data_IF_990629237501
#
_entry.id   IF_990629237501
#
_cell.length_a   1.000
_cell.length_b   1.000
_cell.length_c   1.000
_cell.angle_alpha   90.00
_cell.angle_beta   90.00
_cell.angle_gamma   90.00
#
_symmetry.space_group_name_H-M   'P 1'
#
loop_
_entity.id
_entity.type
_entity.pdbx_description
1 polymer ?
#
# COMPACT_ATOMS: atom_id res chain seq x y z
N UNK A 1 -9.09 2.01 3.31
CA UNK A 1 -10.36 1.09 3.50
C UNK A 1 -11.08 1.55 4.10
N UNK A 2 -12.55 2.10 3.99
CA UNK A 2 -13.50 2.87 4.95
C UNK A 2 -14.36 1.66 5.20
N UNK A 3 -14.06 0.28 3.99
CA UNK A 3 -14.90 -0.62 4.29
C UNK A 3 -14.83 -1.37 5.46
N UNK A 4 -13.43 -1.32 6.16
CA UNK A 4 -12.43 -1.99 6.95
C UNK A 4 -13.09 -1.61 8.14
N UNK A 5 -13.79 0.01 8.83
CA UNK A 5 -14.07 0.84 9.43
C UNK A 5 -14.97 0.61 9.90
N UNK A 6 -16.36 -0.18 9.67
CA UNK A 6 -17.78 -0.54 10.80
C UNK A 6 -17.61 -0.10 11.98
N UNK A 7 -16.63 -0.75 12.61
CA UNK A 7 -16.99 -1.08 13.69
C UNK A 7 -16.41 0.54 14.69
N UNK A 8 -15.54 1.28 13.72
CA UNK A 8 -14.68 2.67 14.22
C UNK A 8 -15.39 3.46 14.93
N UNK A 9 -14.99 4.23 16.13
CA UNK A 9 -14.91 5.19 16.54
C UNK A 9 -14.76 6.63 16.01
N UNK A 10 -14.77 7.74 16.72
CA UNK A 10 -13.78 8.61 16.20
C UNK A 10 -12.45 8.96 17.00
N UNK A 11 -12.69 8.18 18.55
CA UNK A 11 -11.52 7.94 18.60
C UNK A 11 -10.71 6.65 18.28
N UNK A 12 -11.36 5.90 17.34
CA UNK A 12 -10.30 4.84 16.97
C UNK A 12 -9.62 5.68 15.53
N UNK A 13 -10.12 6.89 14.70
CA UNK A 13 -9.80 6.94 13.65
C UNK A 13 -8.35 8.33 14.80
N UNK A 14 -8.84 8.92 15.45
CA UNK A 14 -7.70 9.81 16.21
C UNK A 14 -6.26 9.20 16.27
N UNK A 15 -6.32 8.17 16.80
CA UNK A 15 -5.22 7.18 17.14
C UNK A 15 -4.72 6.77 15.80
N UNK A 16 -5.49 6.32 14.89
CA UNK A 16 -4.89 5.78 13.54
C UNK A 16 -4.34 7.57 13.13
N UNK A 17 -4.99 8.51 12.94
CA UNK A 17 -4.44 9.86 12.55
C UNK A 17 -3.07 9.90 13.04
N UNK A 18 -2.94 10.06 14.51
CA UNK A 18 -2.07 10.56 15.20
C UNK A 18 -0.87 9.35 14.97
N UNK A 19 -1.27 7.98 14.68
CA UNK A 19 0.30 7.51 14.40
C UNK A 19 0.76 7.53 13.02
N UNK A 20 -0.68 7.60 11.96
CA UNK A 20 0.16 7.79 10.43
C UNK A 20 0.56 9.39 10.76
N UNK A 21 0.58 10.28 10.97
CA UNK A 21 0.93 11.78 11.56
C UNK A 21 2.56 11.58 12.15
N UNK A 22 2.67 10.90 13.05
CA UNK A 22 3.91 10.58 13.58
C UNK A 22 5.16 9.57 12.74
N UNK A 23 4.30 8.73 11.63
CA UNK A 23 5.05 8.26 10.81
C UNK A 23 5.03 8.94 9.61
N UNK A 24 4.77 10.21 9.39
CA UNK A 24 4.98 11.03 8.22
C UNK A 24 4.33 11.05 6.92
N UNK A 25 3.09 10.49 7.12
CA UNK A 25 1.86 10.32 6.76
C UNK A 25 1.15 11.90 6.71
N UNK A 26 0.57 12.34 6.15
CA UNK A 26 -0.09 13.88 5.74
C UNK A 26 -1.42 13.84 6.06
N UNK A 27 -1.93 12.37 5.31
CA UNK A 27 -3.54 12.43 4.88
C UNK A 27 -3.87 10.80 5.06
N UNK A 28 -5.50 10.82 4.34
CA UNK A 28 -5.93 9.43 4.41
C UNK A 28 -6.56 10.22 2.97
N UNK A 29 -6.27 8.75 2.55
CA UNK A 29 -7.43 8.37 0.96
C UNK A 29 -8.58 7.82 1.61
N UNK A 30 -9.61 7.95 1.80
CA UNK A 30 -10.92 7.66 2.51
C UNK A 30 -11.50 7.17 0.97
N UNK A 31 -11.33 5.00 0.72
CA UNK A 31 -11.67 4.67 0.08
C UNK A 31 -13.40 4.22 0.45
N UNK A 32 -14.69 4.69 -0.10
CA UNK A 32 -15.90 4.41 -0.38
C UNK A 32 -16.63 3.58 -1.07
N UNK A 33 -17.53 2.88 -0.36
CA UNK A 33 -18.35 1.73 -1.18
C UNK A 33 -19.85 2.43 -1.29
N UNK A 34 -20.82 1.41 -1.10
CA UNK A 34 -22.27 1.56 -2.01
C UNK A 34 -22.52 2.02 -0.46
N UNK A 35 -22.41 1.24 0.65
CA UNK A 35 -23.26 1.50 2.24
C UNK A 35 -23.27 2.80 2.74
N UNK A 36 -24.29 2.58 3.18
CA UNK A 36 -24.75 4.22 3.83
C UNK A 36 -24.09 4.83 4.88
N UNK A 37 -23.58 3.42 5.85
CA UNK A 37 -22.98 3.40 7.30
C UNK A 37 -21.57 4.03 6.98
N UNK A 38 -20.96 4.12 5.50
CA UNK A 38 -19.46 4.10 5.07
C UNK A 38 -19.44 5.67 5.31
N UNK A 39 -20.61 6.55 4.84
CA UNK A 39 -20.43 7.93 5.33
C UNK A 39 -20.30 8.98 6.61
N UNK A 40 -21.15 8.16 7.52
CA UNK A 40 -21.12 7.97 9.25
C UNK A 40 -19.67 7.36 9.60
N UNK A 41 -18.79 6.82 9.25
CA UNK A 41 -17.05 6.64 9.57
C UNK A 41 -16.42 7.42 8.83
N UNK A 42 -16.79 7.80 7.71
CA UNK A 42 -15.88 9.16 7.28
C UNK A 42 -16.12 10.70 7.67
N UNK A 43 -17.48 10.74 8.49
CA UNK A 43 -17.79 12.02 9.29
C UNK A 43 -16.59 11.80 10.40
N UNK A 44 -16.98 10.51 11.13
CA UNK A 44 -16.10 10.16 12.10
C UNK A 44 -14.76 10.48 11.85
N UNK A 45 -14.09 9.99 10.99
CA UNK A 45 -12.46 10.54 10.65
C UNK A 45 -11.91 11.62 10.15
N UNK A 46 -13.38 12.84 9.32
CA UNK A 46 -12.87 14.36 9.99
C UNK A 46 -13.26 15.10 10.90
N UNK A 47 -14.11 14.68 11.63
CA UNK A 47 -14.56 14.79 13.64
C UNK A 47 -12.61 14.46 13.98
N UNK A 48 -12.19 13.34 14.01
CA UNK A 48 -10.95 13.36 14.43
C UNK A 48 -10.39 13.63 14.00
N UNK A 49 -9.82 14.09 12.70
CA UNK A 49 -9.09 14.85 11.96
C UNK A 49 -9.06 16.31 12.35
N UNK A 50 -10.05 17.06 12.90
CA UNK A 50 -10.01 18.14 13.43
C UNK A 50 -9.59 18.26 14.75
N UNK A 51 -10.33 17.14 16.12
CA UNK A 51 -9.98 17.42 16.82
C UNK A 51 -8.63 17.05 17.67
N UNK A 52 -7.66 16.67 16.39
CA UNK A 52 -6.30 15.91 16.52
C UNK A 52 -5.66 17.36 16.24
N UNK A 53 -6.06 18.64 15.92
CA UNK A 53 -5.22 19.50 15.71
C UNK A 53 -4.23 19.55 14.88
N UNK A 54 -3.66 18.74 13.93
CA UNK A 54 -2.61 18.31 13.87
C UNK A 54 -2.92 18.34 12.09
N UNK A 55 -2.07 19.15 11.23
CA UNK A 55 -2.57 19.38 9.58
C UNK A 55 -2.74 18.05 8.89
N UNK A 56 -3.62 17.34 9.07
CA UNK A 56 -3.61 15.96 8.92
C UNK A 56 -4.52 16.12 7.92
N UNK A 57 -4.37 15.93 6.39
CA UNK A 57 -5.82 16.06 5.19
C UNK A 57 -6.27 14.74 4.47
N UNK A 58 -7.98 14.80 4.68
CA UNK A 58 -8.46 13.49 4.00
C UNK A 58 -8.76 14.19 2.70
N UNK A 59 -9.25 12.91 1.72
CA UNK A 59 -10.07 13.16 0.91
C UNK A 59 -10.35 11.77 0.44
N UNK A 60 -11.64 12.00 -0.44
CA UNK A 60 -12.51 11.04 -0.54
C UNK A 60 -11.45 10.61 -2.18
N UNK A 61 -12.01 8.84 -2.07
CA UNK A 61 -11.48 7.75 -3.00
C UNK A 61 -13.00 7.33 -3.40
N UNK A 62 -13.57 7.33 -4.51
CA UNK A 62 -14.91 6.33 -4.77
C UNK A 62 -14.66 5.02 -5.32
N UNK A 63 -14.70 4.24 -4.57
CA UNK A 63 -14.85 2.70 -5.06
C UNK A 63 -15.65 2.38 -6.29
N UNK A 64 -15.59 2.80 -7.57
CA UNK A 64 -16.70 2.20 -8.62
C UNK A 64 -16.57 0.86 -8.79
N UNK A 65 -16.20 -0.29 -8.74
CA UNK A 65 -16.90 -1.18 -8.78
C UNK A 65 -17.54 -1.64 -7.22
N UNK A 66 -17.69 -1.01 -6.27
CA UNK A 66 -18.64 -1.17 -5.33
C UNK A 66 -19.60 -0.20 -5.82
N UNK A 67 -20.11 1.27 -6.44
CA UNK A 67 -21.00 2.01 -6.52
C UNK A 67 -21.45 2.13 -7.75
N UNK A 68 -22.52 2.34 -7.52
CA UNK A 68 -23.62 2.12 -9.16
C UNK A 68 -23.37 3.30 -9.51
N UNK A 69 -23.25 2.84 -11.05
CA UNK A 69 -22.56 4.02 -12.38
C UNK A 69 -23.21 4.37 -13.09
N UNK A 70 -24.65 3.49 -13.24
CA UNK A 70 -25.28 3.03 -14.59
C UNK A 70 -26.35 4.25 -15.22
N UNK A 71 -27.09 4.91 -14.33
CA UNK A 71 -27.73 6.17 -14.50
C UNK A 71 -27.16 7.56 -14.21
N UNK A 72 -27.85 8.67 -14.49
CA UNK A 72 -27.31 9.49 -14.04
C UNK A 72 -27.60 10.41 -12.81
N UNK A 73 -29.12 9.16 -12.10
CA UNK A 73 -29.39 9.93 -10.81
C UNK A 73 -27.99 9.06 -9.17
N UNK A 74 -27.57 7.84 -10.15
CA UNK A 74 -26.04 7.63 -9.30
C UNK A 74 -24.98 8.48 -8.98
N UNK A 75 -25.29 9.63 -9.70
CA UNK A 75 -23.93 10.36 -9.45
C UNK A 75 -24.69 11.29 -8.38
N UNK A 76 -25.88 10.83 -7.72
CA UNK A 76 -26.31 11.58 -6.34
C UNK A 76 -25.54 11.54 -4.95
N UNK A 77 -24.94 9.85 -4.98
CA UNK A 77 -24.36 9.53 -3.87
C UNK A 77 -22.98 10.29 -3.89
N UNK A 78 -22.04 10.47 -4.96
CA UNK A 78 -20.83 11.28 -5.05
C UNK A 78 -20.91 12.17 -4.71
N UNK A 79 -22.08 13.13 -5.33
CA UNK A 79 -22.71 14.23 -4.33
C UNK A 79 -22.48 14.33 -2.91
N UNK A 80 -23.57 13.35 -2.61
CA UNK A 80 -24.08 13.59 -1.49
C UNK A 80 -22.40 13.72 -0.40
N UNK A 81 -21.63 12.92 -0.64
CA UNK A 81 -20.09 13.31 0.25
C UNK A 81 -19.50 14.15 -0.21
N UNK A 82 -19.24 14.53 -1.33
CA UNK A 82 -18.54 15.77 -1.47
C UNK A 82 -19.28 16.98 -0.38
N UNK A 83 -20.79 17.05 -0.57
CA UNK A 83 -21.53 18.25 0.40
C UNK A 83 -21.01 18.02 1.76
N UNK A 84 -20.97 17.14 2.06
CA UNK A 84 -20.50 16.59 3.23
C UNK A 84 -19.57 17.04 3.85
N UNK A 85 -18.29 16.89 3.23
CA UNK A 85 -16.69 17.06 3.30
C UNK A 85 -15.99 18.29 2.82
N UNK A 86 -16.59 18.92 1.66
CA UNK A 86 -15.59 19.99 1.15
C UNK A 86 -15.52 21.26 1.86
N UNK A 87 -15.88 21.83 2.56
CA UNK A 87 -15.85 22.88 3.40
C UNK A 87 -15.19 22.61 4.46
N UNK A 88 -15.22 21.10 5.02
CA UNK A 88 -13.78 20.79 6.57
C UNK A 88 -12.73 21.44 6.49
N UNK A 89 -11.70 22.03 7.67
CA UNK A 89 -10.85 22.43 7.42
C UNK A 89 -9.43 21.11 7.19
N UNK A 90 -9.80 19.61 7.44
CA UNK A 90 -8.95 19.04 6.80
C UNK A 90 -9.26 18.68 5.70
N UNK A 91 -10.27 18.63 4.72
CA UNK A 91 -10.38 18.89 3.40
C UNK A 91 -9.08 18.61 2.67
N UNK A 92 -8.15 18.09 1.94
CA UNK A 92 -7.72 18.10 1.09
C UNK A 92 -7.65 18.67 0.09
N UNK A 93 -7.35 20.11 -0.61
CA UNK A 93 -7.17 20.81 -1.55
C UNK A 93 -5.87 20.57 -2.62
N UNK A 94 -5.98 20.97 -3.91
CA UNK A 94 -5.17 20.85 -4.94
C UNK A 94 -5.23 22.15 -5.44
N UNK A 95 -4.64 23.26 -5.97
CA UNK A 95 -4.93 24.70 -6.60
C UNK A 95 -6.09 25.09 -6.14
N UNK A 96 -6.14 25.13 -4.76
CA UNK A 96 -7.57 25.40 -4.39
C UNK A 96 -8.88 24.86 -4.67
N UNK A 97 -8.92 23.63 -5.24
CA UNK A 97 -9.98 22.89 -5.50
C UNK A 97 -10.23 21.51 -4.66
N UNK A 98 -11.39 21.34 -4.07
CA UNK A 98 -11.44 19.72 -3.66
C UNK A 98 -10.83 18.76 -4.13
N UNK A 99 -9.80 17.49 -3.73
CA UNK A 99 -9.53 16.59 -4.11
C UNK A 99 -10.03 15.04 -4.18
N UNK A 100 -10.62 15.13 -5.22
CA UNK A 100 -11.49 13.57 -4.99
C UNK A 100 -10.52 12.63 -6.15
N UNK A 101 -10.59 11.39 -5.56
CA UNK A 101 -10.06 10.47 -6.67
C UNK A 101 -11.14 9.10 -6.83
N UNK A 102 -10.80 8.10 -7.61
CA UNK A 102 -11.20 7.04 -7.67
C UNK A 102 -10.64 5.60 -7.01
N UNK A 103 -10.90 4.48 -6.88
CA UNK A 103 -10.45 3.16 -7.30
C UNK A 103 -11.36 2.40 -8.08
N UNK A 104 -10.81 2.36 -10.01
CA UNK A 104 -11.45 1.95 -11.13
C UNK A 104 -12.48 2.98 -11.61
N UNK A 105 -12.98 2.84 -12.40
CA UNK A 105 -14.24 4.07 -12.45
C UNK A 105 -14.71 4.26 -14.27
N UNK A 106 -13.57 3.53 -14.85
CA UNK A 106 -13.52 3.40 -16.57
C UNK A 106 -14.19 2.97 -17.20
N UNK A 107 -15.03 2.32 -16.48
CA UNK A 107 -16.13 1.60 -17.03
C UNK A 107 -17.80 2.12 -16.60
N UNK A 108 -18.08 3.04 -15.38
CA UNK A 108 -18.71 3.76 -14.87
C UNK A 108 -19.00 4.86 -16.19
N UNK A 109 -20.75 4.52 -16.05
CA UNK A 109 -21.33 4.79 -17.46
C UNK A 109 -21.99 6.41 -17.15
N UNK A 110 -23.28 6.38 -16.29
CA UNK A 110 -23.89 7.15 -15.59
C UNK A 110 -24.89 7.80 -16.73
N UNK A 111 -25.35 7.54 -17.46
CA UNK A 111 -26.48 7.44 -18.59
C UNK A 111 -25.30 8.12 -19.46
N UNK A 112 -24.27 7.90 -19.71
CA UNK A 112 -23.32 9.01 -20.92
C UNK A 112 -22.35 7.84 -22.13
N UNK A 113 -22.17 7.67 -22.95
CA UNK A 113 -21.95 6.53 -23.96
C UNK A 113 -20.52 6.68 -23.94
N UNK A 114 -20.01 7.85 -23.46
CA UNK A 114 -17.84 7.45 -23.26
C UNK A 114 -17.73 7.53 -21.99
N UNK A 115 -16.84 7.25 -21.11
CA UNK A 115 -15.83 7.34 -20.18
C UNK A 115 -15.83 8.85 -20.15
N UNK A 116 -15.19 9.93 -21.02
CA UNK A 116 -14.98 11.08 -20.53
C UNK A 116 -15.63 12.02 -21.07
N UNK A 117 -17.00 11.78 -21.58
CA UNK A 117 -18.52 12.36 -21.36
C UNK A 117 -18.93 12.35 -19.72
N UNK A 118 -18.78 10.62 -19.39
CA UNK A 118 -19.37 10.71 -17.92
C UNK A 118 -19.09 11.48 -16.85
N UNK A 119 -17.76 10.85 -16.53
CA UNK A 119 -16.92 11.91 -15.70
C UNK A 119 -16.98 13.59 -15.91
N UNK A 120 -17.11 13.88 -17.22
CA UNK A 120 -16.93 15.40 -17.20
C UNK A 120 -18.41 15.56 -16.94
N UNK A 121 -19.41 15.05 -16.86
CA UNK A 121 -20.91 15.36 -16.51
C UNK A 121 -20.89 14.99 -14.86
N UNK A 122 -20.38 14.09 -14.30
CA UNK A 122 -20.25 14.02 -12.54
C UNK A 122 -19.31 14.78 -12.01
N UNK A 123 -18.12 15.48 -12.79
CA UNK A 123 -17.56 16.73 -12.23
C UNK A 123 -18.43 18.15 -12.14
N UNK A 124 -19.34 18.44 -12.89
CA UNK A 124 -19.72 19.60 -12.92
C UNK A 124 -21.08 19.36 -12.33
N UNK A 125 -21.41 17.68 -11.84
CA UNK A 125 -22.57 17.80 -10.85
C UNK A 125 -21.61 17.94 -9.97
N UNK A 126 -20.61 17.46 -9.06
CA UNK A 126 -19.74 17.95 -7.74
C UNK A 126 -19.77 19.37 -7.73
N UNK A 127 -19.21 20.08 -9.25
CA UNK A 127 -18.67 21.16 -9.30
C UNK A 127 -20.09 22.24 -8.78
N UNK A 128 -21.60 21.93 -8.73
CA UNK A 128 -22.16 22.84 -7.83
C UNK A 128 -21.98 22.87 -6.79
N UNK A 129 -21.19 22.11 -5.97
CA UNK A 129 -20.90 22.78 -4.26
C UNK A 129 -19.46 23.53 -4.02
N UNK A 130 -18.50 23.06 -5.33
CA UNK A 130 -16.81 23.34 -5.12
C UNK A 130 -16.26 23.05 -6.18
N UNK A 131 -14.99 23.79 -6.19
CA UNK A 131 -14.20 23.49 -7.63
C UNK A 131 -13.67 22.02 -6.97
N UNK A 132 -13.65 20.99 -7.92
CA UNK A 132 -13.19 19.94 -8.18
C UNK A 132 -11.58 19.52 -9.11
N UNK A 133 -10.69 18.84 -8.36
CA UNK A 133 -9.54 18.48 -8.60
C UNK A 133 -9.72 16.91 -9.04
N UNK A 134 -9.74 16.49 -9.66
CA UNK A 134 -10.10 14.83 -10.11
C UNK A 134 -8.70 14.47 -10.51
N UNK A 135 -8.14 12.82 -9.69
CA UNK A 135 -7.25 12.41 -9.67
C UNK A 135 -7.51 10.61 -9.94
N UNK A 136 -8.97 10.65 -10.93
CA UNK A 136 -9.00 8.78 -10.47
C UNK A 136 -7.76 7.72 -10.68
N UNK A 137 -8.02 6.00 -10.28
CA UNK A 137 -7.09 5.10 -10.60
C UNK A 137 -8.40 4.55 -11.77
N UNK A 138 -8.30 4.69 -12.82
CA UNK A 138 -8.86 4.23 -14.36
C UNK A 138 -7.69 3.31 -14.33
N UNK A 139 -8.35 1.90 -15.18
CA UNK A 139 -7.74 0.99 -15.18
C UNK A 139 -7.76 0.97 -16.87
N UNK A 140 -6.67 1.95 -17.13
CA UNK A 140 -7.00 2.12 -19.04
C UNK A 140 -5.35 2.35 -19.33
N UNK A 141 -5.45 2.36 -20.67
CA UNK A 141 -3.67 1.80 -21.11
C UNK A 141 -3.46 3.80 -21.04
N UNK A 142 -1.84 4.07 -20.53
CA UNK A 142 -1.64 5.31 -20.86
C UNK A 142 -1.99 5.88 -22.23
N UNK A 143 -1.75 5.65 -22.54
CA UNK A 143 -2.21 6.56 -24.35
C UNK A 143 -3.44 6.85 -24.38
N UNK A 144 -4.12 6.50 -23.75
CA UNK A 144 -5.86 7.13 -23.41
C UNK A 144 -5.50 8.64 -22.59
N UNK A 145 -4.81 9.18 -21.74
CA UNK A 145 -4.83 10.02 -21.47
C UNK A 145 -4.75 11.28 -22.10
N UNK A 146 -4.57 11.95 -23.43
CA UNK A 146 -4.44 12.68 -24.27
C UNK A 146 -6.36 12.98 -24.49
N UNK A 147 -7.13 11.83 -24.10
CA UNK A 147 -8.46 11.71 -24.34
C UNK A 147 -9.40 12.28 -23.75
N UNK A 148 -8.97 12.28 -22.47
CA UNK A 148 -9.72 12.17 -20.70
C UNK A 148 -9.24 13.60 -20.67
N UNK A 149 -9.82 14.38 -20.90
CA UNK A 149 -9.82 16.00 -20.78
C UNK A 149 -11.09 15.75 -19.35
N UNK A 150 -11.89 15.07 -18.84
CA UNK A 150 -12.42 14.85 -17.33
C UNK A 150 -11.24 15.06 -16.11
N UNK A 151 -10.39 14.43 -16.28
CA UNK A 151 -9.05 14.65 -15.32
C UNK A 151 -8.54 15.57 -14.92
N UNK A 152 -8.21 16.13 -14.30
CA UNK A 152 -6.75 17.36 -13.67
C UNK A 152 -5.81 16.55 -13.01
N UNK A 153 -6.08 15.32 -13.35
CA UNK A 153 -4.65 14.10 -12.64
C UNK A 153 -4.99 12.78 -13.18
N UNK A 154 -4.07 12.05 -12.29
CA UNK A 154 -3.90 10.74 -12.64
C UNK A 154 -3.73 9.82 -11.45
N UNK A 155 -3.83 9.10 -10.97
CA UNK A 155 -3.28 7.73 -10.06
C UNK A 155 -3.18 6.67 -10.35
N UNK A 156 -1.87 6.54 -10.51
CA UNK A 156 -1.41 5.10 -11.10
C UNK A 156 -1.25 4.11 -10.18
N UNK A 157 -2.60 3.60 -9.57
CA UNK A 157 -2.98 2.55 -8.36
C UNK A 157 -1.89 1.15 -8.65
N UNK A 158 -1.45 0.70 -10.04
CA UNK A 158 -1.29 -0.46 -9.94
C UNK A 158 0.77 -0.13 -10.17
N UNK A 159 1.22 1.13 -9.86
CA UNK A 159 1.96 1.06 -9.95
C UNK A 159 2.95 0.83 -8.66
N UNK A 160 1.95 0.60 -7.95
CA UNK A 160 2.80 0.02 -6.56
C UNK A 160 3.14 -1.54 -6.96
N UNK A 161 3.15 -2.03 -7.75
CA UNK A 161 3.35 -3.53 -7.87
C UNK A 161 3.84 -3.70 -9.25
N UNK A 162 4.54 -4.94 -9.65
CA UNK A 162 4.93 -5.46 -10.55
C UNK A 162 3.76 -6.15 -11.37
N UNK A 163 2.49 -5.40 -11.76
CA UNK A 163 1.63 -6.40 -11.86
C UNK A 163 1.57 -7.17 -13.50
N UNK A 164 2.68 -7.00 -14.57
CA UNK A 164 2.51 -6.98 -15.84
C UNK A 164 3.74 -8.63 -15.69
N UNK A 165 3.80 -9.32 -14.49
CA UNK A 165 4.77 -10.47 -14.61
C UNK A 165 3.78 -11.45 -14.42
N UNK A 166 4.04 -12.53 -15.04
CA UNK A 166 3.31 -13.82 -14.92
C UNK A 166 3.98 -15.62 -14.83
N UNK A 167 4.38 -16.31 -14.10
CA UNK A 167 5.13 -17.05 -13.98
C UNK A 167 5.88 -17.43 -15.66
N UNK A 168 5.33 -17.17 -16.66
CA UNK A 168 6.07 -17.64 -17.69
C UNK A 168 6.96 -16.46 -18.17
N UNK A 169 6.95 -15.01 -17.26
CA UNK A 169 8.23 -14.06 -17.73
C UNK A 169 9.46 -14.38 -17.07
N UNK A 170 10.53 -13.74 -18.13
CA UNK A 170 11.79 -14.28 -17.78
C UNK A 170 12.43 -14.25 -16.75
N UNK A 171 13.09 -15.72 -16.19
CA UNK A 171 13.33 -15.68 -14.76
C UNK A 171 13.99 -14.42 -14.44
N UNK A 172 14.68 -13.94 -15.03
CA UNK A 172 15.73 -12.02 -14.98
C UNK A 172 15.09 -11.36 -14.96
N UNK A 173 13.79 -11.51 -15.21
CA UNK A 173 12.87 -10.12 -15.16
C UNK A 173 12.02 -10.36 -13.60
N UNK A 174 11.46 -11.63 -13.49
CA UNK A 174 10.96 -11.86 -12.44
C UNK A 174 11.83 -11.40 -11.00
N UNK A 175 13.28 -11.74 -10.62
CA UNK A 175 13.83 -11.74 -10.44
C UNK A 175 14.15 -10.06 -9.71
N UNK A 176 14.46 -9.09 -10.78
CA UNK A 176 14.52 -7.89 -10.32
C UNK A 176 13.32 -7.28 -11.05
N UNK A 177 11.94 -7.07 -10.91
CA UNK A 177 11.06 -6.26 -11.98
C UNK A 177 11.45 -5.11 -12.34
N UNK A 178 11.21 -4.36 -13.57
CA UNK A 178 10.99 -3.10 -13.71
C UNK A 178 9.67 -2.52 -13.33
N UNK A 179 9.96 -1.27 -12.67
CA UNK A 179 8.51 -0.40 -12.34
C UNK A 179 8.71 0.43 -12.80
N UNK A 180 8.65 0.48 -14.15
CA UNK A 180 8.82 1.80 -14.98
C UNK A 180 6.89 2.28 -15.70
N UNK A 181 6.24 1.57 -15.31
CA UNK A 181 4.96 1.81 -15.57
C UNK A 181 4.79 3.39 -15.30
N UNK A 182 5.22 4.45 -14.32
CA UNK A 182 5.13 5.98 -14.32
C UNK A 182 5.42 6.59 -15.20
N UNK A 183 6.16 6.33 -16.03
CA UNK A 183 6.76 7.09 -16.91
C UNK A 183 6.16 6.79 -18.33
N UNK A 184 5.16 5.37 -18.08
CA UNK A 184 4.07 5.54 -19.42
C UNK A 184 2.89 6.65 -19.29
N UNK A 185 2.38 6.64 -17.96
CA UNK A 185 1.53 7.49 -17.53
C UNK A 185 2.32 9.21 -17.87
N UNK A 186 3.26 9.31 -17.32
CA UNK A 186 3.59 10.77 -17.14
C UNK A 186 4.18 11.63 -18.15
N UNK A 187 4.43 10.40 -19.70
CA UNK A 187 4.98 10.63 -20.99
C UNK A 187 3.11 11.75 -21.60
N UNK A 188 2.37 10.67 -21.14
CA UNK A 188 0.70 11.05 -21.92
C UNK A 188 0.02 11.99 -20.77
N UNK A 189 0.46 12.33 -19.75
CA UNK A 189 -0.20 13.01 -18.93
C UNK A 189 -0.47 14.41 -19.12
N UNK A 190 0.32 14.82 -20.13
CA UNK A 190 0.15 16.01 -20.32
C UNK A 190 0.21 17.55 -19.47
N UNK A 191 1.08 16.96 -18.38
CA UNK A 191 1.67 18.29 -17.48
C UNK A 191 0.44 18.40 -16.21
N UNK A 192 -0.63 17.20 -15.73
CA UNK A 192 -1.54 16.97 -15.18
C UNK A 192 -1.03 16.44 -13.71
N UNK A 193 -1.90 17.04 -12.88
CA UNK A 193 -0.79 16.12 -11.11
C UNK A 193 -0.78 15.03 -11.42
N UNK A 194 0.00 14.00 -11.05
CA UNK A 194 1.00 12.71 -10.96
C UNK A 194 0.56 12.25 -9.50
N UNK A 195 -0.06 10.86 -9.43
CA UNK A 195 -0.19 10.23 -8.06
C UNK A 195 0.34 9.28 -8.55
N UNK A 196 1.22 9.08 -7.58
CA UNK A 196 2.06 7.78 -7.26
C UNK A 196 1.74 6.63 -6.33
N UNK A 197 1.79 5.64 -7.06
CA UNK A 197 1.40 4.19 -5.62
C UNK A 197 2.45 3.95 -5.48
N UNK A 198 2.93 3.88 -3.83
CA UNK A 198 3.82 2.50 -3.16
C UNK A 198 3.05 1.44 -1.87
N UNK A 199 3.89 0.41 -2.06
CA UNK A 199 3.26 -0.76 -1.50
C UNK A 199 4.42 -1.82 -1.30
N UNK A 200 3.60 -2.17 0.17
CA UNK A 200 5.28 -3.54 0.45
C UNK A 200 4.70 -4.68 -0.27
N UNK A 201 3.00 -5.18 -0.23
CA UNK A 201 3.28 -6.95 -0.69
C UNK A 201 1.67 -7.01 -1.46
N UNK A 202 1.37 -7.92 -1.83
CA UNK A 202 -0.32 -7.58 -2.18
C UNK A 202 -0.51 -9.67 -2.33
N UNK A 203 -1.49 -10.00 -1.48
CA UNK A 203 -1.90 -11.13 -1.54
C UNK A 203 -3.76 -11.18 -0.98
N UNK A 204 -4.15 -11.66 -1.74
CA UNK A 204 -5.41 -12.44 -1.68
C UNK A 204 -6.03 -14.06 -1.78
N UNK A 205 -7.17 -13.94 -0.58
CA UNK A 205 -7.33 -15.60 -0.48
C UNK A 205 -9.05 -16.11 -0.41
N UNK A 206 -9.77 -15.53 -0.94
CA UNK A 206 -11.15 -15.60 -1.04
C UNK A 206 -11.27 -16.35 -1.94
N UNK A 207 -12.07 -17.68 -1.52
CA UNK A 207 -12.56 -18.83 -2.68
C UNK A 207 -13.70 -18.18 -3.42
N UNK A 208 -13.53 -19.15 -4.39
CA UNK A 208 -15.18 -19.14 -5.49
C UNK A 208 -16.25 -18.83 -5.13
N UNK A 209 -16.84 -19.52 -4.26
CA UNK A 209 -18.08 -19.03 -3.16
C UNK A 209 -18.08 -17.97 -2.41
N UNK A 210 -16.69 -16.85 -2.31
CA UNK A 210 -17.18 -15.24 -1.54
C UNK A 210 -16.76 -14.13 -2.55
N UNK A 211 -15.72 -13.84 -2.59
CA UNK A 211 -14.97 -12.74 -3.51
C UNK A 211 -14.45 -12.82 -4.79
N UNK A 212 -14.08 -14.61 -4.50
CA UNK A 212 -13.17 -14.76 -5.85
C UNK A 212 -11.94 -14.06 -6.08
N UNK A 213 -11.21 -13.77 -5.10
CA UNK A 213 -10.20 -13.18 -5.06
C UNK A 213 -8.98 -14.41 -4.50
N UNK A 214 -8.24 -14.85 -5.49
CA UNK A 214 -6.83 -15.70 -4.74
C UNK A 214 -5.64 -15.59 -5.59
N UNK A 215 -4.58 -14.99 -5.48
CA UNK A 215 -3.43 -14.03 -5.87
C UNK A 215 -2.83 -13.58 -5.34
N UNK A 216 -1.44 -13.63 -5.77
CA UNK A 216 0.08 -12.81 -5.43
C UNK A 216 0.15 -11.93 -6.71
N UNK A 217 0.83 -10.58 -6.23
CA UNK A 217 1.40 -9.68 -6.78
C UNK A 217 3.27 -10.05 -6.22
N UNK A 218 3.80 -10.18 -7.20
CA UNK A 218 5.33 -9.84 -6.47
C UNK A 218 5.66 -8.81 -5.90
N UNK A 219 5.79 -9.52 -4.51
CA UNK A 219 6.52 -8.24 -3.10
C UNK A 219 7.74 -8.47 -3.07
N UNK A 220 8.53 -9.45 -3.39
CA UNK A 220 10.05 -9.35 -3.44
C UNK A 220 10.52 -8.82 -4.04
N UNK A 221 12.03 -8.80 -3.70
CA UNK A 221 13.31 -8.36 -4.21
C UNK A 221 13.12 -6.75 -3.66
N UNK A 222 12.73 -6.63 -1.72
CA UNK A 222 12.50 -5.07 -1.21
C UNK A 222 11.71 -4.42 -2.12
N UNK A 223 10.74 -4.70 -2.80
CA UNK A 223 9.65 -4.10 -3.58
C UNK A 223 9.33 -2.65 -3.29
N UNK A 224 8.97 -2.76 -1.90
CA UNK A 224 8.78 -1.36 -0.58
C UNK A 224 9.75 -0.53 -1.01
N UNK A 225 11.20 -1.23 -0.67
CA UNK A 225 12.05 0.16 -0.67
C UNK A 225 12.74 0.51 -2.09
N UNK A 226 12.54 -0.55 -2.94
CA UNK A 226 13.10 -0.42 -4.73
C UNK A 226 12.23 0.78 -5.14
N UNK A 227 10.62 0.74 -4.53
CA UNK A 227 9.92 1.62 -4.82
C UNK A 227 9.80 3.14 -4.66
N UNK A 228 10.08 3.15 -3.39
CA UNK A 228 10.79 4.18 -2.43
C UNK A 228 11.61 5.14 -3.02
N UNK A 229 12.78 4.61 -3.70
CA UNK A 229 14.24 4.85 -4.50
C UNK A 229 13.86 5.01 -5.61
N UNK A 230 13.21 4.54 -6.19
CA UNK A 230 12.50 5.19 -7.41
C UNK A 230 11.96 6.62 -7.93
N UNK A 231 11.16 6.63 -7.23
CA UNK A 231 10.00 7.85 -6.65
C UNK A 231 10.83 8.58 -6.49
N UNK A 232 11.78 8.96 -5.28
CA UNK A 232 12.66 9.52 -4.75
C UNK A 232 13.64 10.25 -6.40
N UNK A 233 14.08 9.34 -7.03
CA UNK A 233 14.64 9.12 -8.14
C UNK A 233 13.78 10.25 -9.67
N UNK A 234 12.55 10.24 -8.94
CA UNK A 234 11.50 11.41 -10.40
C UNK A 234 10.51 11.96 -9.51
N UNK A 235 11.29 12.44 -8.10
CA UNK A 235 10.67 13.21 -7.17
C UNK A 235 10.11 14.28 -7.83
N UNK A 236 11.00 14.96 -8.68
CA UNK A 236 10.42 16.28 -9.35
C UNK A 236 9.32 16.01 -10.35
N UNK A 237 8.52 14.84 -10.97
CA UNK A 237 7.95 14.34 -11.52
C UNK A 237 6.40 13.87 -11.03
N UNK A 238 6.68 14.02 -9.36
CA UNK A 238 5.62 13.06 -8.78
C UNK A 238 5.20 14.09 -7.39
N UNK A 239 3.22 14.47 -7.87
CA UNK A 239 2.76 15.92 -7.17
C UNK A 239 2.58 15.11 -5.63
N UNK A 240 2.19 13.92 -6.01
CA UNK A 240 1.69 13.10 -4.56
C UNK A 240 2.35 11.89 -4.77
N UNK A 241 2.29 11.12 -3.51
CA UNK A 241 2.27 9.84 -3.30
C UNK A 241 1.36 8.77 -2.31
N UNK A 242 0.57 8.28 -3.00
CA UNK A 242 0.09 7.03 -1.95
C UNK A 242 0.54 5.99 -1.45
N UNK A 243 0.69 5.75 -0.04
CA UNK A 243 1.07 4.13 0.57
C UNK A 243 -0.27 3.84 0.58
N UNK A 244 -0.09 2.39 -0.37
CA UNK A 244 -1.40 1.49 -0.12
C UNK A 244 -0.88 0.15 0.72
N UNK A 245 -1.30 -0.07 2.04
CA UNK A 245 -2.67 0.74 2.39
C UNK A 245 -2.28 0.98 3.74
N UNK A 246 -3.31 1.63 4.26
CA UNK A 246 -3.30 2.03 5.46
C UNK A 246 -3.82 0.30 6.37
N UNK A 247 -5.24 -0.12 5.46
CA UNK A 247 -6.16 -1.17 6.21
C UNK A 247 -6.49 -2.43 5.62
N UNK A 248 -6.05 -2.16 4.48
CA UNK A 248 -7.05 -3.36 3.28
C UNK A 248 -6.20 -4.50 3.90
N UNK A 249 -6.73 -5.29 4.80
CA UNK A 249 -6.44 -6.62 5.49
C UNK A 249 -6.13 -7.89 4.53
N UNK A 250 -7.54 -7.88 4.26
CA UNK A 250 -7.78 -9.31 2.51
C UNK A 250 -6.78 -9.26 1.77
N UNK A 251 -6.18 -8.16 1.33
CA UNK A 251 -5.01 -8.04 0.38
C UNK A 251 -3.78 -7.75 0.79
N UNK A 252 -3.48 -7.78 2.31
CA UNK A 252 -2.26 -8.00 2.72
C UNK A 252 -1.25 -7.27 2.37
N UNK A 253 -1.68 -5.72 2.42
CA UNK A 253 -0.67 -5.04 1.99
C UNK A 253 -1.01 -3.11 2.55
N UNK A 254 -1.46 -3.74 3.53
CA UNK A 254 -1.72 -2.49 4.97
C UNK A 254 -0.53 -2.65 5.58
N UNK A 255 -0.02 -1.38 6.29
CA UNK A 255 0.78 -1.07 6.92
C UNK A 255 0.93 -0.43 8.48
N UNK A 256 -0.90 -0.24 8.59
CA UNK A 256 -1.61 -0.09 9.97
C UNK A 256 -1.79 -1.08 10.62
N UNK A 257 -2.07 -0.64 11.73
CA UNK A 257 -2.13 -1.42 12.76
C UNK A 257 -3.32 -2.36 12.74
N UNK A 258 -3.25 -3.74 12.66
CA UNK A 258 -4.89 -4.66 12.38
C UNK A 258 -5.67 -4.40 13.71
N UNK A 259 -6.76 -3.89 13.00
CA UNK A 259 -8.02 -2.86 13.67
C UNK A 259 -9.26 -2.61 12.59
N UNK A 260 -10.24 -2.70 13.49
CA UNK A 260 -11.69 -2.56 13.14
C UNK A 260 -12.51 -4.55 12.15
N UNK A 261 -12.84 -4.09 11.38
CA UNK A 261 -13.21 -5.31 10.37
C UNK A 261 -12.63 -5.43 9.82
N UNK A 262 -12.30 -7.21 9.57
CA UNK A 262 -11.35 -7.98 8.37
C UNK A 262 -11.95 -9.31 7.69
N UNK A 263 -13.10 -8.86 6.96
CA UNK A 263 -14.31 -9.86 6.72
C UNK A 263 -13.66 -11.03 5.75
N UNK A 264 -13.58 -11.91 7.06
CA UNK A 264 -13.67 -13.05 5.91
C UNK A 264 -11.82 -13.37 5.79
N UNK A 265 -11.18 -13.04 6.58
CA UNK A 265 -9.17 -12.79 6.11
C UNK A 265 -8.65 -13.16 7.25
N UNK A 266 -9.25 -13.18 8.34
CA UNK A 266 -8.60 -13.97 9.43
C UNK A 266 -7.49 -15.07 9.68
N UNK A 267 -7.82 -16.14 8.89
CA UNK A 267 -7.50 -16.93 8.61
C UNK A 267 -5.73 -16.84 7.88
N UNK A 268 -5.69 -15.74 7.31
CA UNK A 268 -4.56 -15.52 6.42
C UNK A 268 -3.34 -14.02 7.35
N UNK A 269 -4.87 -13.19 7.96
CA UNK A 269 -4.03 -11.71 8.56
C UNK A 269 -3.82 -12.02 10.01
N UNK A 270 -4.28 -12.91 10.88
CA UNK A 270 -4.17 -13.30 12.45
C UNK A 270 -2.70 -13.61 12.68
N UNK A 271 -1.96 -12.65 13.45
CA UNK A 271 -0.70 -13.05 13.88
C UNK A 271 0.68 -12.49 12.67
N UNK A 272 -0.14 -11.58 11.33
CA UNK A 272 0.50 -11.29 10.20
C UNK A 272 1.09 -9.48 10.93
N UNK A 273 1.60 -9.27 11.59
CA UNK A 273 1.57 -7.72 12.20
C UNK A 273 2.32 -6.81 10.80
N UNK A 274 2.10 -5.65 10.57
CA UNK A 274 2.97 -5.20 9.25
C UNK A 274 3.67 -3.83 10.14
N UNK A 275 3.11 -3.41 10.92
CA UNK A 275 4.11 -2.29 11.69
C UNK A 275 5.49 -1.92 11.75
N UNK A 276 6.32 -2.80 11.51
CA UNK A 276 7.63 -2.40 10.92
C UNK A 276 7.65 -1.80 9.69
N UNK A 277 6.72 -2.34 8.53
CA UNK A 277 6.68 -1.54 7.56
C UNK A 277 6.62 -0.31 7.71
N UNK A 278 5.68 0.03 8.65
CA UNK A 278 4.66 1.74 9.03
C UNK A 278 6.54 2.54 9.11
N UNK A 279 7.02 1.70 10.18
CA UNK A 279 8.53 2.29 10.58
C UNK A 279 9.15 2.76 9.80
N UNK A 280 9.85 1.26 8.81
CA UNK A 280 10.50 1.53 7.45
C UNK A 280 9.47 2.73 6.83
N UNK A 281 8.14 3.10 6.09
CA UNK A 281 8.00 3.63 5.53
C UNK A 281 8.01 5.14 5.96
N UNK A 282 8.38 5.74 7.18
CA UNK A 282 8.59 6.81 7.60
C UNK A 282 10.17 7.85 7.23
N UNK A 283 10.83 6.58 6.85
CA UNK A 283 12.35 7.00 6.68
C UNK A 283 12.20 8.17 5.17
N UNK A 284 11.25 7.09 4.37
CA UNK A 284 11.08 7.35 2.66
C UNK A 284 10.21 8.02 2.52
N UNK A 285 9.43 8.84 3.52
CA UNK A 285 8.23 9.57 3.18
C UNK A 285 8.98 11.10 3.36
N UNK A 286 9.66 10.86 4.40
CA UNK A 286 10.78 12.23 5.23
C UNK A 286 11.36 11.97 4.18
N UNK A 287 12.28 11.56 3.55
CA UNK A 287 12.94 11.51 2.51
C UNK A 287 12.36 11.93 1.08
N UNK A 288 11.01 11.80 0.61
CA UNK A 288 10.26 12.08 -0.37
C UNK A 288 9.87 13.70 0.01
N UNK A 289 9.27 13.88 1.06
CA UNK A 289 8.79 15.17 1.22
C UNK A 289 9.66 16.04 1.45
N UNK A 290 11.56 15.45 1.60
CA UNK A 290 12.33 17.02 1.96
C UNK A 290 13.46 17.46 0.21
N UNK A 291 13.29 15.73 -0.30
CA UNK A 291 14.17 15.72 -1.38
C UNK A 291 15.66 15.25 -0.82
N UNK A 292 15.88 14.79 0.34
CA UNK A 292 16.91 14.07 0.80
C UNK A 292 16.85 13.38 1.61
N UNK A 293 17.43 11.84 1.64
CA UNK A 293 17.57 11.52 2.57
C UNK A 293 17.80 11.52 4.13
N UNK A 294 16.90 11.61 5.24
CA UNK A 294 17.80 11.72 6.51
C UNK A 294 18.33 11.19 7.02
N UNK A 295 19.53 11.21 7.75
CA UNK A 295 20.06 10.81 8.82
C UNK A 295 20.08 9.31 9.23
N UNK A 296 20.27 8.32 9.38
CA UNK A 296 20.25 7.14 9.58
C UNK A 296 20.97 7.75 11.69
N UNK A 297 20.33 7.90 12.38
CA UNK A 297 20.25 8.03 13.89
C UNK A 297 20.36 6.76 14.56
N UNK A 298 19.59 5.56 14.14
CA UNK A 298 19.31 4.30 15.60
C UNK A 298 19.88 3.14 14.20
N UNK A 299 20.79 2.13 14.85
CA UNK A 299 20.93 0.63 14.42
C UNK A 299 19.50 0.13 14.41
N UNK A 300 18.88 0.01 13.10
CA UNK A 300 17.56 -1.09 12.97
C UNK A 300 17.43 -2.25 12.02
N UNK A 301 17.28 -3.15 12.14
CA UNK A 301 17.00 -3.82 11.16
C UNK A 301 15.62 -4.10 10.94
N UNK A 302 14.87 -4.86 9.92
CA UNK A 302 13.28 -5.03 9.37
C UNK A 302 13.88 -6.06 8.34
N UNK A 303 12.81 -7.03 8.70
CA UNK A 303 12.87 -8.46 8.24
C UNK A 303 11.63 -8.78 7.75
N UNK A 304 11.00 -9.25 6.76
CA UNK A 304 10.25 -9.69 6.61
C UNK A 304 10.02 -10.77 5.87
N UNK A 305 9.10 -12.05 5.90
CA UNK A 305 8.92 -13.51 4.75
C UNK A 305 7.82 -13.88 4.97
N UNK A 306 7.35 -14.67 3.96
CA UNK A 306 6.30 -15.56 3.83
C UNK A 306 6.37 -16.68 5.35
N UNK A 307 5.53 -17.18 5.49
CA UNK A 307 5.08 -18.23 6.76
C UNK A 307 5.92 -19.31 6.27
N UNK A 308 5.34 -19.99 4.96
CA UNK A 308 6.04 -21.58 4.85
C UNK A 308 6.66 -21.36 3.20
N UNK A 309 7.38 -22.48 2.63
CA UNK A 309 7.99 -22.54 1.41
C UNK A 309 6.72 -22.48 0.52
N UNK A 310 6.92 -21.97 -0.64
CA UNK A 310 5.69 -21.32 -1.71
C UNK A 310 5.10 -22.50 -2.66
N UNK A 311 6.54 -23.84 -2.38
CA UNK A 311 5.68 -25.13 -2.96
C UNK A 311 5.10 -25.80 -2.05
N UNK A 312 4.94 -25.45 -0.23
CA UNK A 312 4.36 -25.86 0.44
C UNK A 312 2.69 -26.68 0.17
N UNK A 313 2.31 -27.54 0.63
CA UNK A 313 0.90 -28.25 0.38
C UNK A 313 0.44 -28.13 1.50
N UNK A 314 -0.92 -27.56 1.68
CA UNK A 314 -2.00 -27.14 2.28
C UNK A 314 -3.23 -27.82 2.86
N UNK A 315 -4.35 -28.36 3.86
CA UNK A 315 -5.03 -28.88 3.71
C UNK A 315 -6.53 -27.68 3.80
N UNK A 316 -6.41 -27.06 2.80
CA UNK A 316 -7.21 -25.72 2.75
C UNK A 316 -7.95 -25.68 1.61
N UNK A 317 -9.37 -25.35 1.52
CA UNK A 317 -10.53 -25.66 0.98
C UNK A 317 -10.31 -24.35 -0.38
N UNK A 318 -9.70 -22.99 -0.52
CA UNK A 318 -8.92 -22.24 -1.56
C UNK A 318 -8.08 -22.79 -1.99
N UNK A 319 -7.85 -23.54 -3.39
CA UNK A 319 -6.41 -23.45 -3.90
C UNK A 319 -5.82 -22.76 -3.64
N UNK A 320 -4.10 -23.11 -3.62
CA UNK A 320 -2.77 -22.04 -4.19
C UNK A 320 -3.16 -21.48 -5.16
N UNK A 321 -2.93 -19.76 -4.32
CA UNK A 321 -3.25 -18.53 -5.24
C UNK A 321 -2.59 -18.46 -6.19
N UNK A 322 -3.14 -18.14 -7.01
CA UNK A 322 -2.73 -17.98 -8.62
C UNK A 322 -0.92 -16.84 -8.50
N UNK A 323 -0.25 -17.05 -9.52
CA UNK A 323 0.87 -16.14 -9.42
C UNK A 323 1.82 -16.94 -7.85
N UNK A 324 1.62 -18.20 -7.80
CA UNK A 324 2.35 -18.00 -6.37
C UNK A 324 3.48 -18.07 -6.79
N UNK A 325 3.97 -18.82 -7.73
CA UNK A 325 5.12 -19.01 -8.17
C UNK A 325 6.37 -18.19 -8.24
N UNK A 326 5.88 -16.70 -8.45
CA UNK A 326 6.83 -15.49 -8.47
C UNK A 326 6.90 -15.09 -7.24
N UNK A 327 7.34 -15.56 -5.86
CA UNK A 327 7.64 -15.54 -5.46
C UNK A 327 8.83 -16.34 -4.70
N UNK A 328 10.07 -16.01 -3.83
CA UNK A 328 11.23 -16.66 -3.57
C UNK A 328 10.76 -17.15 -2.12
N UNK A 329 11.55 -18.30 -1.68
CA UNK A 329 11.18 -18.51 0.34
C UNK A 329 13.16 -18.41 0.73
N UNK A 330 12.87 -17.01 0.41
CA UNK A 330 13.94 -16.13 1.70
C UNK A 330 13.22 -14.85 2.47
N UNK A 331 13.70 -14.76 3.27
CA UNK A 331 13.84 -13.47 4.31
C UNK A 331 14.23 -11.92 3.39
N UNK A 332 13.93 -11.07 3.33
CA UNK A 332 13.91 -9.91 3.04
C UNK A 332 14.82 -8.99 4.18
N UNK A 333 15.62 -8.37 4.40
CA UNK A 333 16.04 -7.39 5.12
C UNK A 333 16.55 -6.10 4.85
N UNK A 334 16.33 -5.17 5.83
CA UNK A 334 16.48 -3.75 5.45
C UNK A 334 17.58 -3.32 6.81
N UNK A 335 18.65 -3.03 6.70
CA UNK A 335 19.48 -2.89 7.86
C UNK A 335 19.75 -1.31 7.72
N UNK A 336 19.61 -0.33 8.67
CA UNK A 336 19.95 1.14 8.84
C UNK A 336 20.83 0.92 9.59
N UNK A 337 22.19 1.94 9.66
CA UNK A 337 23.54 1.45 10.20
C UNK A 337 23.64 2.96 10.51
N UNK A 338 23.86 3.44 11.53
CA UNK A 338 24.65 4.61 11.78
C UNK A 338 26.17 4.90 11.46
N UNK A 339 27.24 3.86 11.37
CA UNK A 339 28.26 3.50 11.71
C UNK A 339 28.51 2.44 10.27
N UNK A 340 29.79 1.92 9.75
CA UNK A 340 30.04 0.34 9.66
C UNK A 340 30.28 -0.19 10.72
N UNK A 341 29.83 -1.87 10.18
CA UNK A 341 29.14 -2.43 10.85
C UNK A 341 29.46 -4.05 10.14
N UNK A 342 29.43 -5.16 11.27
CA UNK A 342 28.53 -6.70 10.32
C UNK A 342 27.46 -6.66 10.41
N UNK A 343 26.68 -7.43 9.14
CA UNK A 343 25.33 -8.02 9.69
C UNK A 343 25.56 -9.41 9.34
N UNK A 344 24.88 -10.17 10.40
CA UNK A 344 25.03 -11.30 10.39
C UNK A 344 22.96 -11.78 10.11
N UNK A 345 23.18 -12.77 9.15
CA UNK A 345 22.09 -13.32 8.95
C UNK A 345 21.90 -15.07 8.59
N UNK A 346 21.04 -15.49 9.75
CA UNK A 346 20.87 -16.98 9.68
C UNK A 346 19.08 -17.14 9.40
N UNK A 347 18.85 -18.78 8.88
CA UNK A 347 18.14 -19.25 9.41
C UNK A 347 17.31 -20.04 10.22
N UNK A 348 18.80 -21.41 10.08
CA UNK A 348 19.37 -22.18 11.38
C UNK A 348 20.56 -21.86 11.66
N UNK A 349 20.62 -23.10 12.68
CA UNK A 349 22.28 -23.26 13.54
C UNK A 349 23.26 -23.23 12.61
N UNK A 350 23.62 -23.37 11.29
CA UNK A 350 24.59 -23.60 10.77
C UNK A 350 24.94 -22.86 9.03
N UNK A 351 23.57 -21.81 8.94
CA UNK A 351 23.47 -21.20 7.36
C UNK A 351 23.87 -19.66 8.12
N UNK A 352 24.59 -19.69 8.36
CA UNK A 352 24.88 -18.05 9.18
C UNK A 352 26.15 -16.88 7.98
N UNK A 353 25.36 -16.50 7.51
CA UNK A 353 26.12 -15.34 6.64
C UNK A 353 26.45 -14.26 7.26
N UNK A 354 27.58 -13.79 6.97
CA UNK A 354 28.13 -12.31 7.65
C UNK A 354 28.80 -10.94 6.25
N UNK A 355 28.00 -9.68 6.58
CA UNK A 355 28.26 -8.74 5.59
C UNK A 355 29.03 -7.46 6.04
N UNK A 356 30.15 -7.17 5.48
CA UNK A 356 29.97 -5.93 5.80
C UNK A 356 29.62 -4.68 5.50
N UNK A 357 28.62 -3.69 6.17
CA UNK A 357 28.31 -2.69 5.74
C UNK A 357 28.67 -1.26 6.38
N UNK A 358 28.18 -0.12 5.46
CA UNK A 358 28.65 0.92 5.83
C UNK A 358 27.23 1.74 6.34
N UNK A 359 27.47 2.95 6.83
CA UNK A 359 26.68 4.05 7.34
C UNK A 359 25.46 3.97 6.13
N UNK A 360 24.55 4.33 6.56
CA UNK A 360 23.35 4.35 5.99
C UNK A 360 21.85 3.20 5.70
N UNK A 361 22.01 2.98 4.42
CA UNK A 361 20.52 1.77 4.12
C UNK A 361 21.12 0.69 3.17
N UNK A 362 20.76 -0.27 3.80
CA UNK A 362 21.51 -1.29 2.80
C UNK A 362 20.33 -2.69 2.76
N UNK A 363 20.13 -3.17 1.84
CA UNK A 363 19.02 -4.60 1.10
C UNK A 363 19.67 -5.74 1.43
N UNK A 364 19.33 -6.79 2.04
CA UNK A 364 19.95 -7.88 2.02
C UNK A 364 19.06 -9.05 2.50
N UNK A 365 19.08 -10.28 1.75
CA UNK A 365 18.35 -11.35 1.98
C UNK A 365 18.86 -12.53 2.37
N UNK A 366 18.20 -13.59 2.87
CA UNK A 366 18.90 -14.96 3.50
C UNK A 366 17.92 -15.96 3.08
N UNK A 367 18.27 -17.18 2.27
CA UNK A 367 17.21 -18.46 2.30
C UNK A 367 16.70 -18.45 3.71
N UNK A 368 15.43 -18.99 3.92
CA UNK A 368 14.65 -19.70 4.91
C UNK A 368 14.72 -21.53 4.79
N UNK A 369 15.18 -21.62 5.80
CA UNK A 369 15.03 -23.26 5.85
C UNK A 369 13.90 -23.45 6.62
N UNK A 370 13.57 -25.22 5.95
CA UNK A 370 12.29 -25.52 6.62
C UNK A 370 12.23 -25.40 8.13
N UNK A 371 11.12 -25.15 8.55
CA UNK A 371 11.22 -25.13 10.47
C UNK A 371 12.28 -24.18 11.44
N UNK A 372 13.40 -23.12 9.71
CA UNK A 372 13.98 -22.71 10.72
C UNK A 372 13.43 -21.06 10.98
N UNK A 373 13.83 -19.93 11.17
CA UNK A 373 13.15 -18.70 11.78
C UNK A 373 14.26 -17.54 10.67
N UNK A 374 13.75 -16.03 11.03
CA UNK A 374 14.80 -15.27 9.80
C UNK A 374 15.22 -14.65 11.39
N UNK A 375 16.82 -14.66 11.35
CA UNK A 375 17.75 -14.19 12.22
C UNK A 375 18.74 -13.13 11.62
N UNK A 376 18.62 -11.79 12.42
CA UNK A 376 19.20 -10.74 12.01
C UNK A 376 20.26 -10.32 13.17
N UNK A 377 21.54 -10.00 13.35
CA UNK A 377 22.45 -9.25 14.31
C UNK A 377 23.05 -8.10 13.41
N UNK A 378 22.81 -7.05 13.98
CA UNK A 378 24.16 -6.05 13.59
C UNK A 378 25.01 -6.30 14.69
N UNK A 379 26.69 -5.70 14.36
CA UNK A 379 27.37 -6.11 15.16
C UNK A 379 28.03 -4.87 14.99
N UNK A 380 28.79 -4.30 15.96
CA UNK A 380 29.85 -2.85 16.14
C UNK A 380 30.80 -3.30 16.97
N UNK A 381 32.11 -3.46 16.73
CA UNK A 381 33.45 -4.01 17.87
C UNK A 381 32.87 -4.84 18.32
N UNK A 382 32.35 -6.28 17.59
CA UNK A 382 31.54 -7.30 18.11
C UNK A 382 30.78 -7.40 19.36
N UNK A 383 30.16 -6.31 19.65
CA UNK A 383 29.33 -6.12 20.31
C UNK A 383 27.74 -5.73 19.22
N UNK A 384 26.74 -6.68 19.84
CA UNK A 384 25.26 -6.58 18.92
C UNK A 384 24.57 -5.12 19.35
N UNK A 385 24.44 -4.59 18.39
CA UNK A 385 23.80 -2.93 18.36
C UNK A 385 22.24 -3.28 18.16
N UNK A 386 21.93 -4.01 17.05
CA UNK A 386 20.73 -4.38 16.44
C UNK A 386 20.13 -6.00 16.42
N UNK A 387 19.62 -7.09 17.33
CA UNK A 387 19.54 -8.00 17.49
C UNK A 387 18.03 -8.28 16.92
N UNK A 388 17.72 -9.27 15.98
CA UNK A 388 16.23 -8.94 15.25
C UNK A 388 16.19 -10.61 15.04
N UNK A 389 15.10 -11.17 16.01
CA UNK A 389 14.97 -12.97 16.40
C UNK A 389 13.28 -13.35 16.67
N UNK A 390 12.47 -12.47 15.70
CA UNK A 390 10.81 -13.15 16.51
C UNK A 390 10.81 -14.30 16.89
N UNK A 391 10.43 -14.18 18.04
CA UNK A 391 9.60 -15.48 18.60
C UNK A 391 8.35 -16.28 18.25
N UNK A 392 7.78 -15.79 17.23
CA UNK A 392 6.54 -15.88 17.07
C UNK A 392 6.58 -16.26 15.79
N UNK A 393 7.87 -16.47 14.86
CA UNK A 393 7.52 -16.81 13.37
C UNK A 393 8.27 -18.28 13.60
N UNK A 394 8.14 -19.12 12.56
CA UNK A 394 8.70 -20.17 12.08
C UNK A 394 8.74 -20.56 10.68
N UNK A 395 9.66 -20.81 10.11
CA UNK A 395 9.50 -21.25 8.86
C UNK A 395 8.64 -22.63 8.43
N UNK A 396 7.07 -22.30 8.25
CA UNK A 396 6.46 -23.85 8.43
C UNK A 396 6.80 -24.71 7.38
N UNK A 397 6.58 -25.92 7.71
CA UNK A 397 6.77 -27.17 7.08
C UNK A 397 5.71 -27.61 6.39
N UNK A 398 4.32 -27.82 7.49
CA UNK A 398 3.15 -27.95 7.01
C UNK A 398 1.81 -27.04 7.27
N UNK A 399 2.06 -26.08 6.99
CA UNK A 399 0.85 -25.01 6.38
C UNK A 399 -0.75 -25.51 6.96
N UNK A 400 -1.80 -24.54 7.44
CA UNK A 400 -3.07 -25.36 7.35
C UNK A 400 -3.45 -24.49 6.37
N UNK A 401 -3.05 -23.15 5.73
CA UNK A 401 -3.60 -22.15 4.99
C UNK A 401 -2.57 -22.23 3.78
N UNK A 402 -2.90 -22.25 2.40
CA UNK A 402 -2.41 -21.02 1.63
C UNK A 402 -2.17 -19.79 1.45
N UNK A 403 -1.20 -19.39 2.99
CA UNK A 403 -1.00 -17.71 3.51
C UNK A 403 0.06 -17.35 2.53
N UNK A 404 -0.09 -17.01 1.76
CA UNK A 404 1.12 -16.11 1.27
C UNK A 404 1.08 -14.61 1.64
N UNK A 405 0.64 -14.26 3.05
CA UNK A 405 1.09 -12.74 3.32
C UNK A 405 2.41 -13.20 4.39
N UNK A 406 2.81 -11.99 4.71
CA UNK A 406 4.03 -12.17 5.81
C UNK A 406 3.80 -11.40 6.63
N UNK A 407 4.98 -12.04 7.39
CA UNK A 407 5.33 -11.67 8.80
C UNK A 407 6.14 -10.69 8.98
N UNK A 408 6.14 -9.60 9.07
CA UNK A 408 7.22 -7.99 9.38
C UNK A 408 7.41 -7.87 10.86
N UNK A 409 8.77 -7.75 10.73
CA UNK A 409 9.35 -7.68 12.04
C UNK A 409 10.63 -6.67 11.82
N UNK A 410 11.24 -5.67 12.94
CA UNK A 410 12.20 -5.05 13.40
C UNK A 410 13.20 -5.33 14.52
N UNK A 411 14.36 -5.26 14.72
CA UNK A 411 15.23 -5.03 15.77
C UNK A 411 14.98 -4.41 16.93
N UNK A 412 14.59 -4.73 18.35
CA UNK A 412 14.25 -4.01 19.95
C UNK A 412 15.40 -2.92 19.97
#
# INVERSE_FOLDING_TARGET
MVGNTYPYTVYDWLDDINLAHKHALDGFALNVGREEWQKDRVLDCYQAAERSGLPFKLFISFDMTSIPSESTEDTGLLLDYVKAVAYHPNQFRSDGKVVVSTFAGEHSRFGCETTNQAWTAVKMVLEKITPIHLIPAFFVDPAAHYNLTCTDGYFNWNGGWPVHLTPESPPEEIRCPKLDSDSHHLRNLAGKTYMAAVSPWFFTHYGEDSWNKNWIYRGDDWLFVRRWEQLMAMRDKVDIVQVISWNDYGESHYIGPIKGAQPNSQAWVDGYPHKAWLELNSYFARAFKTGRYPPVTRDKIYMWARPHPKDAWAPDDVPRPRNWQLTDDVFWVVAMATAPAVLMLSSGTEDSAAFHIQAGVSKFCHNLIPGGTMKAEMLRHNHVVAPCEPDNFRFQINPRVYNFNVFVTEST
#
